data_IF_520713351676
#
_entry.id   IF_520713351676
#
_cell.length_a   1.000
_cell.length_b   1.000
_cell.length_c   1.000
_cell.angle_alpha   90.00
_cell.angle_beta   90.00
_cell.angle_gamma   90.00
#
_symmetry.space_group_name_H-M   'P 1'
#
loop_
_entity.id
_entity.type
_entity.pdbx_description
1 polymer ?
#
# COMPACT_ATOMS: atom_id res chain seq x y z
N UNK A 1 -49.98 6.70 -7.90
CA UNK A 1 -48.61 7.25 -7.89
C UNK A 1 -48.20 6.63 -6.78
N UNK A 2 -47.72 5.16 -6.84
CA UNK A 2 -47.11 4.36 -5.56
C UNK A 2 -45.97 3.81 -6.28
N UNK A 3 -45.62 3.51 -7.47
CA UNK A 3 -44.31 2.59 -8.50
C UNK A 3 -43.47 3.50 -8.71
N UNK A 4 -43.21 5.42 -8.33
CA UNK A 4 -42.69 6.00 -8.83
C UNK A 4 -41.35 6.41 -7.86
N UNK A 5 -42.14 6.04 -6.62
CA UNK A 5 -41.17 5.90 -5.30
C UNK A 5 -39.92 5.19 -4.85
N UNK A 6 -40.59 3.67 -5.56
CA UNK A 6 -40.06 2.52 -5.29
C UNK A 6 -38.28 2.43 -6.14
N UNK A 7 -38.68 2.93 -7.78
CA UNK A 7 -38.19 3.09 -8.54
C UNK A 7 -36.39 4.30 -7.69
N UNK A 8 -37.30 5.18 -7.38
CA UNK A 8 -36.08 6.15 -6.76
C UNK A 8 -35.81 5.61 -5.52
N UNK A 9 -35.86 4.91 -4.92
CA UNK A 9 -35.25 4.18 -3.80
C UNK A 9 -34.23 3.15 -4.41
N UNK A 10 -34.66 2.08 -5.13
CA UNK A 10 -33.62 1.12 -4.98
C UNK A 10 -32.62 2.02 -6.21
N UNK A 11 -32.33 2.89 -7.03
CA UNK A 11 -31.48 4.05 -7.93
C UNK A 11 -30.79 4.58 -6.51
N UNK A 12 -31.11 4.79 -5.84
CA UNK A 12 -30.39 5.78 -4.33
C UNK A 12 -29.62 4.30 -3.60
N UNK A 13 -29.77 3.43 -3.48
CA UNK A 13 -29.60 2.48 -3.00
C UNK A 13 -27.99 1.87 -3.72
N UNK A 14 -28.59 1.53 -4.85
CA UNK A 14 -27.03 1.31 -6.09
C UNK A 14 -26.09 2.40 -5.61
N UNK A 15 -26.45 3.59 -5.72
CA UNK A 15 -25.42 4.57 -5.41
C UNK A 15 -24.97 4.55 -4.44
N UNK A 16 -25.01 3.74 -3.21
CA UNK A 16 -24.37 3.43 -2.08
C UNK A 16 -23.49 2.05 -2.27
N UNK A 17 -24.00 1.16 -3.25
CA UNK A 17 -22.19 0.14 -3.19
C UNK A 17 -20.84 0.95 -3.61
N UNK A 18 -19.95 1.16 -2.48
CA UNK A 18 -19.03 0.96 -2.00
C UNK A 18 -18.22 1.04 -3.08
N UNK A 19 -17.31 2.28 -3.01
CA UNK A 19 -15.72 2.38 -3.30
C UNK A 19 -15.16 1.68 -2.55
N UNK A 20 -14.93 0.10 -2.12
CA UNK A 20 -14.23 -0.58 -2.16
C UNK A 20 -12.63 -0.15 -2.42
N UNK A 21 -11.61 0.21 -1.81
CA UNK A 21 -9.91 0.50 -2.45
C UNK A 21 -9.50 -0.55 -2.27
N UNK A 22 -9.21 -1.37 -3.53
CA UNK A 22 -8.55 -2.25 -3.73
C UNK A 22 -7.04 -2.09 -4.16
N UNK A 23 -5.98 -2.11 -2.91
CA UNK A 23 -4.90 -1.56 -3.31
C UNK A 23 -3.36 -3.16 -3.30
N UNK A 24 -2.79 -3.31 -4.51
CA UNK A 24 -1.95 -4.06 -4.72
C UNK A 24 -0.57 -3.68 -4.34
N UNK A 25 -0.06 -3.89 -3.55
CA UNK A 25 1.67 -3.59 -3.07
C UNK A 25 3.23 -4.61 -3.87
N UNK A 26 3.15 -3.97 -4.78
CA UNK A 26 4.19 -5.58 -5.31
C UNK A 26 5.76 -4.54 -4.83
N UNK A 27 6.77 -4.86 -4.06
CA UNK A 27 7.84 -4.55 -3.48
C UNK A 27 8.93 -5.51 -4.22
N UNK A 28 9.95 -4.71 -4.73
CA UNK A 28 10.90 -5.13 -5.41
C UNK A 28 12.22 -5.41 -4.69
N UNK A 29 12.90 -5.94 -4.18
CA UNK A 29 14.32 -6.00 -3.68
C UNK A 29 15.47 -5.74 -4.47
N UNK A 30 16.03 -4.84 -4.82
CA UNK A 30 17.28 -4.64 -5.04
C UNK A 30 18.23 -4.94 -4.22
N UNK A 31 18.62 -4.66 -3.04
CA UNK A 31 19.36 -4.92 -1.95
C UNK A 31 19.88 -6.00 -1.73
N UNK A 32 21.25 -5.94 -2.13
CA UNK A 32 22.70 -7.07 -2.03
C UNK A 32 22.45 -7.54 -0.80
N UNK A 33 21.83 -8.63 -0.50
CA UNK A 33 21.40 -9.28 0.95
C UNK A 33 20.32 -9.40 1.36
N UNK A 34 20.07 -10.06 2.73
CA UNK A 34 18.85 -10.19 3.58
C UNK A 34 18.67 -8.94 4.01
N UNK A 35 16.98 -8.38 3.54
CA UNK A 35 16.92 -7.04 4.24
C UNK A 35 14.77 -7.90 4.59
N UNK A 36 14.26 -6.50 5.45
CA UNK A 36 13.31 -6.90 5.85
C UNK A 36 12.66 -5.33 5.62
N UNK A 37 11.09 -5.93 5.29
CA UNK A 37 10.25 -4.47 5.38
C UNK A 37 9.10 -4.62 6.32
N UNK A 38 9.14 -3.35 7.07
CA UNK A 38 7.48 -3.54 7.44
C UNK A 38 6.73 -2.31 6.68
N UNK A 39 5.71 -3.13 6.93
CA UNK A 39 4.31 -2.05 6.15
C UNK A 39 3.10 -1.81 6.90
N UNK A 40 3.20 -0.38 7.43
CA UNK A 40 1.96 -0.56 8.35
C UNK A 40 0.52 0.04 7.10
N UNK A 41 -0.29 -1.09 7.24
CA UNK A 41 -1.77 -0.73 7.16
C UNK A 41 -2.36 0.24 7.64
N UNK A 42 -3.68 0.28 6.25
CA UNK A 42 -4.66 1.48 6.96
C UNK A 42 -5.65 1.36 8.38
N UNK A 43 -5.39 -0.05 8.37
CA UNK A 43 -6.36 -0.87 9.53
C UNK A 43 -5.43 -0.95 10.82
N UNK A 44 -4.24 0.00 10.66
CA UNK A 44 -3.35 0.12 12.04
C UNK A 44 -2.28 -1.61 11.74
N UNK A 45 -2.67 -2.24 11.08
CA UNK A 45 -1.69 -3.56 11.32
C UNK A 45 -0.55 -3.20 10.41
N UNK A 46 0.28 -4.27 11.13
CA UNK A 46 1.93 -4.04 10.53
C UNK A 46 2.22 -5.22 10.10
N UNK A 47 2.64 -5.80 8.77
CA UNK A 47 3.53 -6.57 8.13
C UNK A 47 4.87 -6.38 8.16
N UNK A 48 5.58 -7.53 8.80
CA UNK A 48 7.07 -7.56 8.32
C UNK A 48 7.40 -8.78 7.09
N UNK A 49 7.66 -8.63 6.38
CA UNK A 49 8.22 -9.15 5.02
C UNK A 49 10.07 -9.47 5.30
N UNK A 50 10.55 -10.65 4.79
CA UNK A 50 11.92 -10.56 4.96
C UNK A 50 12.12 -11.15 3.11
N UNK A 51 13.21 -10.43 2.86
CA UNK A 51 13.43 -10.52 1.34
C UNK A 51 14.99 -11.25 1.28
N UNK A 52 15.01 -12.35 1.00
CA UNK A 52 16.40 -13.41 1.34
C UNK A 52 17.24 -13.10 0.86
N UNK A 53 17.42 -12.34 -1.02
CA UNK A 53 18.17 -11.71 -1.58
C UNK A 53 17.64 -10.26 -2.90
N UNK A 54 18.72 -10.18 -3.81
CA UNK A 54 18.21 -9.11 -4.53
C UNK A 54 17.56 -10.32 -5.66
N UNK A 55 16.46 -9.16 -6.31
CA UNK A 55 15.26 -9.40 -6.82
C UNK A 55 14.03 -10.17 -6.07
N UNK A 56 14.31 -10.35 -4.96
CA UNK A 56 13.34 -11.10 -4.27
C UNK A 56 11.86 -10.23 -4.60
N UNK A 57 10.92 -10.66 -5.07
CA UNK A 57 9.62 -9.39 -4.96
C UNK A 57 8.89 -10.22 -4.26
N UNK A 58 7.58 -9.77 -3.62
CA UNK A 58 6.91 -9.86 -2.89
C UNK A 58 5.23 -8.52 -3.43
N UNK A 59 4.43 -9.40 -3.28
CA UNK A 59 2.79 -8.67 -3.61
C UNK A 59 2.13 -8.81 -2.33
N UNK A 60 1.62 -7.87 -1.85
CA UNK A 60 0.71 -7.95 -0.92
C UNK A 60 -0.59 -7.17 -1.71
N UNK A 61 -1.94 -7.85 -1.56
CA UNK A 61 -3.49 -7.32 -1.54
C UNK A 61 -3.81 -6.60 -0.32
N UNK A 62 -4.03 -5.48 -0.75
CA UNK A 62 -4.92 -4.83 0.47
C UNK A 62 -6.02 -4.60 0.27
N UNK A 63 -7.31 -4.97 0.77
CA UNK A 63 -8.52 -3.94 0.42
C UNK A 63 -9.06 -3.32 1.74
N UNK A 64 -9.68 -2.39 1.40
CA UNK A 64 -10.03 -1.57 2.43
C UNK A 64 -11.56 -1.27 2.18
N UNK A 65 -12.31 -1.28 3.43
CA UNK A 65 -13.90 -0.79 3.36
C UNK A 65 -14.16 0.78 2.54
N UNK A 66 -13.37 1.65 2.81
CA UNK A 66 -13.90 2.95 3.40
C UNK A 66 -12.92 3.48 2.44
N UNK A 67 -12.68 3.92 1.02
CA UNK A 67 -12.13 4.88 0.14
C UNK A 67 -11.71 6.29 0.67
N UNK A 68 -10.40 6.60 0.79
CA UNK A 68 -10.01 7.50 1.22
C UNK A 68 -8.46 7.47 1.52
N UNK A 69 -7.63 8.50 1.09
CA UNK A 69 -6.05 8.95 1.74
C UNK A 69 -5.75 8.28 2.66
N UNK A 70 -5.14 6.73 2.35
CA UNK A 70 -4.52 5.65 3.74
C UNK A 70 -3.05 5.97 3.24
N UNK A 71 -2.79 6.25 4.77
CA UNK A 71 -0.86 6.80 4.88
C UNK A 71 -0.68 5.22 4.56
N UNK A 72 0.04 4.89 4.12
CA UNK A 72 1.27 3.77 3.48
C UNK A 72 2.34 3.66 3.82
N UNK A 73 3.14 3.25 5.11
CA UNK A 73 4.16 3.75 5.63
C UNK A 73 5.00 2.18 5.34
N UNK A 74 6.01 2.40 4.41
CA UNK A 74 7.34 1.11 4.32
C UNK A 74 8.28 1.44 4.58
N UNK A 75 9.16 0.95 5.73
CA UNK A 75 10.33 0.93 6.43
C UNK A 75 11.11 -0.53 6.38
N UNK A 76 12.39 -0.33 6.23
CA UNK A 76 12.95 -1.29 5.89
C UNK A 76 14.27 -1.55 6.59
N UNK A 77 14.70 -2.49 7.35
CA UNK A 77 15.61 -2.86 8.39
C UNK A 77 16.49 -4.13 8.16
N UNK A 78 17.84 -3.84 8.44
CA UNK A 78 19.14 -5.23 8.55
C UNK A 78 18.63 -6.63 8.94
N UNK A 79 17.91 -6.26 10.34
CA UNK A 79 17.72 -7.24 10.94
C UNK A 79 16.18 -7.17 11.28
N UNK A 80 15.47 -8.40 12.05
CA UNK A 80 13.98 -8.54 11.87
C UNK A 80 13.65 -7.30 13.35
N UNK A 81 13.03 -6.54 12.78
CA UNK A 81 12.26 -5.97 14.05
C UNK A 81 11.03 -6.72 15.07
N UNK A 82 11.03 -7.39 15.13
CA UNK A 82 10.57 -8.35 15.75
C UNK A 82 11.32 -8.37 17.00
N UNK A 83 11.13 -7.72 18.24
CA UNK A 83 11.42 -8.03 19.67
C UNK A 83 12.66 -6.61 20.22
N UNK A 84 12.78 -5.68 19.48
CA UNK A 84 13.49 -4.89 19.95
C UNK A 84 12.78 -3.11 19.75
N UNK A 85 12.31 -2.46 20.76
CA UNK A 85 12.22 -1.07 20.68
C UNK A 85 13.49 -0.34 20.47
N UNK A 86 13.46 0.48 19.47
CA UNK A 86 14.80 0.90 19.41
C UNK A 86 15.65 0.71 18.20
N UNK A 87 15.05 -0.53 16.93
CA UNK A 87 15.80 -0.90 15.80
C UNK A 87 15.28 0.74 14.77
N UNK A 88 16.37 1.26 14.70
CA UNK A 88 16.12 2.17 13.52
C UNK A 88 16.00 1.54 12.25
N UNK A 89 15.04 2.05 11.28
CA UNK A 89 14.95 1.92 10.22
C UNK A 89 15.91 2.62 9.03
N UNK A 90 16.77 1.77 8.40
CA UNK A 90 16.95 2.34 7.25
C UNK A 90 16.78 3.47 6.18
N UNK A 91 15.55 2.97 6.20
CA UNK A 91 14.85 4.18 4.73
C UNK A 91 13.21 3.95 5.15
N UNK A 92 12.84 5.06 4.96
CA UNK A 92 11.15 5.00 5.75
C UNK A 92 10.45 5.61 4.18
N UNK A 93 9.37 4.98 3.81
CA UNK A 93 8.60 6.05 2.46
C UNK A 93 7.02 6.02 2.94
N UNK A 94 6.87 7.07 2.52
CA UNK A 94 5.14 7.25 3.45
C UNK A 94 4.52 8.16 2.43
N UNK A 95 3.03 7.42 1.70
CA UNK A 95 2.32 7.85 0.78
C UNK A 95 0.67 7.89 1.00
N UNK A 96 0.23 8.85 1.15
CA UNK A 96 -1.05 8.67 0.43
C UNK A 96 -1.84 8.51 -0.18
N UNK A 97 -2.41 7.23 0.29
CA UNK A 97 -3.35 6.63 -1.51
C UNK A 97 -4.59 5.82 -1.71
N UNK A 98 -4.93 6.41 -2.19
CA UNK A 98 -6.41 6.08 -2.94
C UNK A 98 -6.58 5.54 -4.39
N UNK A 99 -7.95 4.58 -4.43
CA UNK A 99 -8.62 3.98 -5.29
C UNK A 99 -8.23 2.56 -5.76
N UNK A 100 -7.58 2.10 -6.73
CA UNK A 100 -8.03 1.05 -7.14
C UNK A 100 -6.96 0.22 -8.26
N UNK A 101 -5.65 -0.87 -7.56
CA UNK A 101 -4.75 -1.13 -9.25
C UNK A 101 -3.24 -1.49 -7.74
N UNK A 102 -2.04 -1.56 -8.55
CA UNK A 102 -1.65 -1.79 -8.08
C UNK A 102 -0.46 -0.80 -7.86
N UNK A 103 0.50 -0.74 -7.01
CA UNK A 103 1.88 0.33 -6.80
C UNK A 103 3.05 -0.52 -6.42
N UNK A 104 3.95 0.00 -7.45
CA UNK A 104 5.54 -0.41 -7.22
C UNK A 104 6.38 -0.09 -6.59
N UNK A 105 6.63 -0.97 -5.77
CA UNK A 105 7.94 -0.38 -4.91
C UNK A 105 9.36 -1.05 -5.30
N UNK A 106 10.17 -0.45 -4.86
CA UNK A 106 11.68 -0.75 -5.01
C UNK A 106 12.14 -0.69 -3.54
N UNK A 107 13.25 -1.76 -2.85
CA UNK A 107 14.05 -1.44 -2.01
C UNK A 107 15.80 -1.35 -2.81
N UNK A 108 16.06 0.13 -3.20
CA UNK A 108 17.22 0.35 -3.92
C UNK A 108 18.14 -0.83 -2.99
N UNK A 109 19.68 -0.17 -3.77
CA UNK A 109 21.00 -0.64 -3.00
C UNK A 109 21.18 0.10 -1.80
N UNK A 110 20.98 0.59 -1.24
CA UNK A 110 21.06 1.46 -0.23
C UNK A 110 20.11 0.85 1.14
N UNK A 111 19.34 -0.18 0.89
CA UNK A 111 18.16 -0.57 1.41
C UNK A 111 16.77 0.58 1.62
N UNK A 112 16.99 1.92 1.41
CA UNK A 112 15.97 2.83 1.00
C UNK A 112 14.65 2.34 0.06
N UNK A 113 13.42 2.39 0.53
CA UNK A 113 11.99 1.74 -0.22
C UNK A 113 11.73 3.41 -1.04
N UNK A 114 11.39 2.67 -2.43
CA UNK A 114 11.01 3.49 -2.65
C UNK A 114 10.15 3.26 -3.81
N UNK A 115 8.87 4.16 -3.66
CA UNK A 115 7.77 4.26 -5.03
C UNK A 115 8.34 4.23 -6.47
N UNK A 116 8.35 3.58 -7.08
CA UNK A 116 8.98 3.63 -8.48
C UNK A 116 7.61 3.67 -9.96
N UNK A 117 6.69 3.14 -9.47
CA UNK A 117 5.53 3.49 -9.85
C UNK A 117 4.09 2.98 -9.66
N UNK A 118 2.58 3.59 -10.37
CA UNK A 118 1.28 3.08 -9.89
C UNK A 118 0.82 3.04 -11.39
N UNK A 119 -0.23 2.38 -10.93
CA UNK A 119 -1.28 2.39 -11.86
C UNK A 119 -1.97 3.85 -11.89
N UNK A 120 -3.03 3.91 -13.04
CA UNK A 120 -3.06 5.25 -13.63
C UNK A 120 -5.08 5.53 -12.33
N UNK A 121 -5.21 4.87 -11.73
CA UNK A 121 -6.47 4.53 -11.24
C UNK A 121 -5.67 4.64 -9.54
N UNK A 122 -4.70 4.75 -9.36
CA UNK A 122 -4.31 4.91 -8.17
C UNK A 122 -3.82 6.48 -7.84
N UNK A 123 -4.97 6.88 -7.22
CA UNK A 123 -4.42 8.52 -6.57
C UNK A 123 -3.23 8.23 -5.53
N UNK A 124 -2.30 9.45 -5.48
CA UNK A 124 -1.65 9.75 -4.01
C UNK A 124 -1.59 11.30 -3.86
N UNK A 125 -1.90 11.84 -3.05
CA UNK A 125 -2.51 13.13 -2.36
C UNK A 125 -1.27 14.08 -2.34
N UNK A 126 -0.21 12.76 -1.03
CA UNK A 126 0.97 13.39 -0.76
C UNK A 126 2.21 12.37 -0.72
N UNK A 127 3.40 12.79 -0.65
CA UNK A 127 4.83 12.37 -0.87
C UNK A 127 5.21 11.90 -3.08
N UNK A 128 6.29 11.52 -3.39
CA UNK A 128 7.11 11.41 -4.53
C UNK A 128 5.96 10.31 -5.23
N UNK A 129 5.16 10.38 -5.52
CA UNK A 129 4.26 9.47 -6.75
C UNK A 129 4.55 9.38 -7.74
N UNK A 130 5.76 8.50 -8.62
CA UNK A 130 5.96 8.68 -9.96
C UNK A 130 4.94 8.21 -10.60
N UNK A 131 4.08 8.54 -11.39
CA UNK A 131 3.50 7.54 -12.48
C UNK A 131 4.34 6.10 -13.61
N UNK A 132 3.93 5.48 -13.63
CA UNK A 132 4.45 4.35 -14.40
C UNK A 132 4.77 4.09 -15.68
#
# INVERSE_FOLDING_TARGET
MRKAWQISFLFFSLLTLSSACELKLQIKSRYVGKIFAQIELPDGSSKIMRFPRFGSTRTIPFSAQICGLYMTSIKTFKKTPRGLDGVDPIGVVQHNLDGKGTLRYEISTDGSPRLIGRDLSVWCAFGKCPFA
#
